data_IF_698501579301
#
_entry.id   IF_698501579301
#
_cell.length_a   1.000
_cell.length_b   1.000
_cell.length_c   1.000
_cell.angle_alpha   90.00
_cell.angle_beta   90.00
_cell.angle_gamma   90.00
#
_symmetry.space_group_name_H-M   'P 1'
#
loop_
_entity.id
_entity.type
_entity.pdbx_description
1 polymer ?
#
# COMPACT_ATOMS: atom_id res chain seq x y z
N UNK A 1 -40.08 -3.36 0.69
CA UNK A 1 -39.14 -1.72 0.56
C UNK A 1 -37.59 -2.19 0.91
N UNK A 2 -36.83 -3.34 0.18
CA UNK A 2 -35.10 -3.35 0.42
C UNK A 2 -34.45 -2.08 -0.45
N UNK A 3 -33.65 -1.32 0.35
CA UNK A 3 -32.51 -0.74 -0.92
C UNK A 3 -31.66 -1.91 -1.43
N UNK A 4 -31.22 -1.62 -2.59
CA UNK A 4 -30.57 -2.47 -3.48
C UNK A 4 -29.13 -1.88 -3.15
N UNK A 5 -28.17 -2.76 -2.94
CA UNK A 5 -27.06 -2.76 -2.84
C UNK A 5 -25.99 -2.38 -4.64
N UNK A 6 -25.14 -1.20 -4.81
CA UNK A 6 -25.00 -1.32 -6.24
C UNK A 6 -23.14 -2.33 -5.85
N UNK A 7 -22.92 -3.15 -7.00
CA UNK A 7 -22.12 -3.67 -7.97
C UNK A 7 -20.79 -4.06 -7.51
N UNK A 8 -20.25 -5.01 -7.07
CA UNK A 8 -18.80 -5.87 -7.43
C UNK A 8 -18.60 -5.02 -8.45
N UNK A 9 -17.24 -3.89 -8.23
CA UNK A 9 -16.12 -4.22 -9.19
C UNK A 9 -15.24 -4.82 -9.20
N UNK A 10 -15.44 -5.78 -10.45
CA UNK A 10 -14.28 -6.59 -10.17
C UNK A 10 -13.05 -5.55 -10.25
N UNK A 11 -11.31 -6.92 -9.83
CA UNK A 11 -10.35 -6.43 -10.20
C UNK A 11 -9.69 -5.26 -11.20
N UNK A 12 -9.38 -4.11 -10.72
CA UNK A 12 -9.10 -2.99 -11.44
C UNK A 12 -7.52 -3.57 -11.57
N UNK A 13 -6.99 -3.48 -13.33
CA UNK A 13 -6.17 -3.50 -14.13
C UNK A 13 -4.65 -2.81 -13.07
N UNK A 14 -3.86 -3.82 -12.71
CA UNK A 14 -2.45 -2.95 -12.38
C UNK A 14 -1.89 -1.65 -13.35
N UNK A 15 -1.58 -0.38 -13.38
CA UNK A 15 -1.22 -0.10 -14.07
C UNK A 15 0.80 -0.57 -14.23
N UNK A 16 0.66 -1.26 -16.01
CA UNK A 16 2.18 -1.09 -15.43
C UNK A 16 2.74 0.11 -15.32
N UNK A 17 4.11 -0.27 -14.74
CA UNK A 17 5.25 1.17 -14.87
C UNK A 17 5.41 1.35 -15.96
N UNK A 18 5.11 2.69 -16.44
CA UNK A 18 5.36 3.29 -17.06
C UNK A 18 6.75 4.33 -16.65
N UNK A 19 8.09 3.42 -16.82
CA UNK A 19 9.56 4.30 -16.80
C UNK A 19 9.14 5.35 -17.11
N UNK A 20 9.29 6.55 -15.92
CA UNK A 20 9.44 7.79 -16.68
C UNK A 20 10.79 8.25 -16.78
N UNK A 21 10.71 7.86 -17.84
CA UNK A 21 12.52 8.07 -18.96
C UNK A 21 11.73 9.93 -18.88
N UNK A 22 13.25 10.18 -17.91
CA UNK A 22 13.42 11.81 -18.02
C UNK A 22 14.12 12.41 -19.33
N UNK A 23 13.15 13.24 -20.06
CA UNK A 23 13.57 13.77 -20.88
C UNK A 23 15.11 14.62 -20.56
N UNK A 24 15.90 13.92 -21.71
CA UNK A 24 17.37 14.31 -21.48
C UNK A 24 17.34 16.05 -21.65
N UNK A 25 17.97 16.52 -20.42
CA UNK A 25 18.37 18.06 -20.00
C UNK A 25 19.30 18.38 -21.91
N UNK A 26 18.87 19.49 -22.40
CA UNK A 26 19.11 19.46 -23.61
C UNK A 26 20.74 20.39 -22.83
N UNK A 27 21.97 20.07 -23.64
CA UNK A 27 23.42 20.92 -23.12
C UNK A 27 23.09 22.18 -22.81
N UNK A 28 23.28 22.68 -21.91
CA UNK A 28 23.43 24.12 -21.15
C UNK A 28 24.41 24.83 -22.28
N UNK A 29 23.67 25.53 -22.81
CA UNK A 29 24.77 26.27 -23.53
C UNK A 29 25.07 27.70 -22.75
N UNK A 30 26.12 27.39 -21.96
CA UNK A 30 26.73 28.12 -20.56
C UNK A 30 27.34 29.99 -21.16
N UNK A 31 26.61 30.20 -22.09
CA UNK A 31 26.88 31.76 -22.52
C UNK A 31 26.68 31.98 -21.41
N UNK A 32 27.30 32.04 -20.37
CA UNK A 32 27.30 33.08 -19.25
C UNK A 32 27.50 34.89 -20.02
N UNK A 33 26.18 35.63 -19.96
CA UNK A 33 25.48 36.95 -19.99
C UNK A 33 26.22 37.55 -19.21
N UNK A 34 27.70 38.05 -19.05
CA UNK A 34 28.22 38.89 -18.73
C UNK A 34 27.12 39.94 -18.48
N UNK A 35 26.96 40.67 -17.13
CA UNK A 35 25.89 41.52 -16.93
C UNK A 35 26.18 42.77 -17.80
N UNK A 36 25.85 43.21 -18.49
CA UNK A 36 26.32 44.68 -19.23
C UNK A 36 25.63 45.47 -17.85
N UNK A 37 26.60 46.10 -17.10
CA UNK A 37 26.18 47.24 -16.29
C UNK A 37 26.07 48.76 -16.69
N UNK A 38 26.82 48.85 -18.37
CA UNK A 38 26.41 49.50 -19.17
C UNK A 38 25.31 49.74 -19.27
N UNK A 39 24.07 48.90 -19.68
CA UNK A 39 23.10 49.23 -19.75
C UNK A 39 22.36 50.11 -18.36
N UNK A 40 22.59 49.92 -17.31
CA UNK A 40 21.94 50.63 -16.10
C UNK A 40 21.91 52.08 -16.54
N UNK A 41 22.74 52.99 -17.64
CA UNK A 41 22.99 53.95 -17.50
C UNK A 41 22.70 54.52 -19.28
N UNK A 42 22.89 53.24 -20.18
CA UNK A 42 22.23 53.74 -21.44
C UNK A 42 20.36 53.94 -21.51
N UNK A 43 19.84 53.69 -20.71
CA UNK A 43 18.40 53.64 -20.84
C UNK A 43 18.24 55.14 -20.32
N UNK A 44 18.78 55.47 -18.84
CA UNK A 44 18.25 57.07 -18.56
C UNK A 44 18.71 58.05 -19.37
N UNK A 45 20.00 57.89 -19.80
CA UNK A 45 20.33 59.13 -21.54
C UNK A 45 19.26 58.44 -22.27
N UNK A 46 19.32 57.78 -22.37
CA UNK A 46 17.93 57.51 -24.14
C UNK A 46 16.84 57.93 -23.80
N UNK A 47 16.58 57.81 -22.71
CA UNK A 47 15.33 58.65 -21.64
C UNK A 47 15.40 60.24 -21.88
N UNK A 48 16.82 60.89 -21.54
CA UNK A 48 16.58 61.85 -21.36
C UNK A 48 17.00 62.92 -22.58
N UNK A 49 17.46 62.16 -23.61
CA UNK A 49 17.65 62.45 -24.88
C UNK A 49 16.23 62.70 -25.53
N UNK A 50 15.38 61.50 -25.41
CA UNK A 50 14.05 61.75 -25.59
C UNK A 50 13.16 62.73 -25.56
N UNK A 51 13.16 62.98 -23.97
CA UNK A 51 12.22 64.07 -23.13
C UNK A 51 12.80 65.28 -23.56
N UNK A 52 13.69 65.61 -24.34
CA UNK A 52 14.26 67.57 -24.51
C UNK A 52 13.25 67.82 -25.61
N UNK A 53 12.66 66.90 -26.55
CA UNK A 53 12.43 67.05 -28.05
C UNK A 53 10.74 67.64 -28.25
N UNK A 54 10.01 67.66 -27.21
CA UNK A 54 8.62 69.03 -27.78
C UNK A 54 8.35 69.96 -26.68
N UNK A 55 9.05 70.85 -26.42
CA UNK A 55 8.20 72.63 -26.10
C UNK A 55 7.33 73.32 -27.28
N UNK A 56 6.25 73.13 -27.55
CA UNK A 56 5.70 73.53 -28.74
C UNK A 56 3.94 73.73 -28.24
N UNK A 57 3.77 74.92 -27.71
CA UNK A 57 2.62 74.91 -27.59
C UNK A 57 1.74 75.18 -28.44
N UNK A 58 0.60 74.18 -28.25
CA UNK A 58 -0.55 73.90 -28.76
C UNK A 58 -1.33 72.90 -28.14
N UNK A 59 -2.37 72.97 -27.76
CA UNK A 59 -3.15 72.39 -27.06
C UNK A 59 -3.84 70.52 -27.49
N UNK A 60 -2.68 70.40 -27.47
CA UNK A 60 -2.22 68.63 -27.81
C UNK A 60 -3.72 67.94 -26.58
N UNK A 61 -4.66 67.85 -27.23
CA UNK A 61 -6.10 66.63 -26.52
C UNK A 61 -5.19 65.86 -25.41
N UNK A 62 -5.13 65.61 -24.66
CA UNK A 62 -5.05 64.56 -23.29
C UNK A 62 -4.73 63.57 -24.14
N UNK A 63 -3.78 62.48 -24.30
CA UNK A 63 -3.81 61.54 -25.01
C UNK A 63 -4.74 59.77 -24.24
N UNK A 64 -5.09 60.49 -22.70
CA UNK A 64 -5.66 59.47 -22.07
C UNK A 64 -6.89 59.64 -22.31
N UNK A 65 -7.30 60.64 -23.10
CA UNK A 65 -8.76 60.84 -22.93
C UNK A 65 -9.20 60.25 -24.72
N UNK A 66 -8.19 59.76 -24.90
CA UNK A 66 -8.50 59.00 -26.53
C UNK A 66 -9.66 57.84 -26.45
N UNK A 67 -10.26 57.76 -27.33
CA UNK A 67 -11.21 56.48 -27.26
C UNK A 67 -10.00 54.95 -27.36
N UNK A 68 -9.45 55.08 -28.10
CA UNK A 68 -8.29 54.17 -28.29
C UNK A 68 -7.60 53.67 -26.98
N UNK A 69 -6.91 54.82 -25.97
CA UNK A 69 -6.74 54.42 -24.91
C UNK A 69 -7.72 53.76 -23.96
N UNK A 70 -8.76 54.71 -23.88
CA UNK A 70 -10.12 54.12 -22.62
C UNK A 70 -9.96 52.33 -22.94
N UNK A 71 -9.98 52.19 -24.87
CA UNK A 71 -10.30 50.61 -24.92
C UNK A 71 -8.79 50.09 -24.35
N UNK A 72 -7.76 50.08 -24.88
CA UNK A 72 -6.53 49.70 -24.24
C UNK A 72 -6.44 49.17 -22.86
N UNK A 73 -7.44 50.70 -22.07
CA UNK A 73 -7.06 50.23 -20.53
C UNK A 73 -7.93 49.53 -19.88
N UNK A 74 -9.39 49.41 -20.54
CA UNK A 74 -10.21 48.29 -20.45
C UNK A 74 -9.79 46.83 -20.38
N UNK A 75 -9.06 46.91 -21.57
CA UNK A 75 -8.25 45.37 -22.28
C UNK A 75 -6.73 45.47 -20.73
N UNK A 76 -6.36 45.86 -20.76
CA UNK A 76 -5.24 45.79 -19.63
C UNK A 76 -6.12 45.01 -17.93
N UNK A 77 -7.21 46.34 -17.96
CA UNK A 77 -7.89 45.90 -16.61
C UNK A 77 -8.51 44.24 -16.40
N UNK A 78 -9.05 43.96 -17.37
CA UNK A 78 -10.20 43.03 -17.41
C UNK A 78 -8.22 41.84 -17.95
N UNK A 79 -7.74 41.89 -17.83
CA UNK A 79 -6.48 41.22 -18.29
C UNK A 79 -5.69 40.73 -16.98
N UNK A 80 -5.44 41.96 -16.19
CA UNK A 80 -5.25 42.44 -14.84
C UNK A 80 -5.86 40.94 -13.96
N UNK A 81 -7.82 41.29 -14.18
CA UNK A 81 -8.00 40.70 -13.50
C UNK A 81 -8.21 38.83 -13.41
N UNK A 82 -8.06 38.97 -15.10
CA UNK A 82 -7.65 36.96 -15.22
C UNK A 82 -6.66 36.81 -14.85
N UNK A 83 -5.28 37.84 -15.01
CA UNK A 83 -4.17 37.42 -14.53
C UNK A 83 -4.47 37.23 -12.56
N UNK A 84 -5.05 37.70 -12.09
CA UNK A 84 -5.35 37.63 -10.90
C UNK A 84 -6.12 36.55 -10.25
N UNK A 85 -6.87 36.23 -11.20
CA UNK A 85 -8.12 34.62 -11.12
C UNK A 85 -7.10 33.51 -11.38
N UNK A 86 -6.32 33.67 -11.94
CA UNK A 86 -5.22 32.77 -12.37
C UNK A 86 -4.04 32.37 -11.03
N UNK A 87 -4.20 33.42 -10.57
CA UNK A 87 -2.72 33.60 -9.73
C UNK A 87 -3.58 32.44 -8.51
N UNK A 88 -4.34 33.10 -8.36
CA UNK A 88 -5.72 32.20 -7.09
C UNK A 88 -5.54 31.02 -7.05
N UNK A 89 -6.33 30.49 -8.31
CA UNK A 89 -5.81 29.20 -9.05
C UNK A 89 -4.86 28.14 -9.09
N UNK A 90 -3.74 28.80 -9.43
CA UNK A 90 -2.65 28.19 -8.72
C UNK A 90 -1.56 28.45 -7.56
N UNK A 91 -2.43 29.19 -6.62
CA UNK A 91 -2.02 29.49 -5.06
C UNK A 91 -2.69 27.98 -4.75
N UNK A 92 -4.01 27.78 -4.97
CA UNK A 92 -4.84 27.49 -4.33
C UNK A 92 -4.45 25.42 -5.19
N UNK A 93 -4.14 25.41 -6.28
CA UNK A 93 -3.45 23.61 -6.74
C UNK A 93 -2.08 23.78 -5.91
N UNK A 94 -1.34 24.77 -5.92
CA UNK A 94 0.10 24.32 -4.93
C UNK A 94 -0.26 24.08 -3.43
N UNK A 95 -1.11 24.85 -2.73
CA UNK A 95 -1.67 24.26 -1.29
C UNK A 95 -2.21 22.74 -1.79
N UNK A 96 -3.14 22.53 -2.59
CA UNK A 96 -3.50 20.90 -2.53
C UNK A 96 -2.32 19.75 -3.13
N UNK A 97 -1.51 20.47 -3.77
CA UNK A 97 0.02 19.78 -4.12
C UNK A 97 0.58 19.16 -2.59
N UNK A 98 0.44 20.59 -1.87
CA UNK A 98 1.16 20.43 -0.74
C UNK A 98 0.61 19.50 0.38
N UNK A 99 -0.42 19.76 0.66
CA UNK A 99 -1.55 18.80 1.10
C UNK A 99 -1.39 17.16 0.78
N UNK A 100 -1.50 17.15 -0.48
CA UNK A 100 -1.23 15.81 -1.09
C UNK A 100 -0.05 14.99 -0.79
N UNK A 101 1.54 16.03 -0.49
CA UNK A 101 2.52 15.60 -0.33
C UNK A 101 2.87 15.16 1.12
N UNK A 102 2.02 15.86 2.17
CA UNK A 102 2.37 15.67 3.60
C UNK A 102 1.53 14.28 4.00
N UNK A 103 -0.04 14.20 3.11
CA UNK A 103 -0.68 12.94 3.56
C UNK A 103 0.32 11.57 2.44
N UNK A 104 0.72 12.18 1.98
CA UNK A 104 1.70 10.24 1.20
C UNK A 104 2.73 10.05 2.01
N UNK A 105 3.37 11.44 2.66
CA UNK A 105 4.31 11.24 3.65
C UNK A 105 3.96 10.09 5.05
N UNK A 106 2.65 11.10 5.29
CA UNK A 106 1.98 10.59 6.42
C UNK A 106 2.66 8.71 6.24
N UNK A 107 1.45 8.03 5.28
CA UNK A 107 1.10 7.06 4.49
C UNK A 107 2.57 5.94 4.62
N UNK A 108 3.21 6.74 3.67
CA UNK A 108 4.92 6.14 4.06
C UNK A 108 5.31 5.87 5.65
N UNK A 109 4.77 6.74 6.14
CA UNK A 109 5.41 6.22 7.77
C UNK A 109 4.54 5.48 8.63
N UNK A 110 2.88 5.48 8.55
CA UNK A 110 2.15 4.18 8.93
C UNK A 110 2.95 2.86 8.13
N UNK A 111 3.27 2.57 6.85
CA UNK A 111 3.39 1.49 6.24
C UNK A 111 5.20 1.30 7.09
N UNK A 112 5.70 2.01 6.82
CA UNK A 112 7.72 2.07 7.70
C UNK A 112 7.15 1.39 8.87
N UNK A 113 6.19 2.18 9.68
CA UNK A 113 5.69 1.62 11.21
C UNK A 113 5.63 0.06 11.37
N UNK A 114 4.27 0.17 10.24
CA UNK A 114 3.86 -1.37 10.05
C UNK A 114 4.92 -2.68 9.75
N UNK A 115 5.52 -2.42 8.61
CA UNK A 115 7.03 -3.20 8.59
C UNK A 115 7.74 -3.39 9.34
N UNK A 116 8.31 -2.39 10.03
CA UNK A 116 8.80 -2.38 11.53
C UNK A 116 8.43 -3.37 12.69
N UNK A 117 6.72 -3.51 12.70
CA UNK A 117 6.20 -3.92 13.48
C UNK A 117 6.15 -5.88 13.13
N UNK A 118 6.12 -6.36 11.96
CA UNK A 118 5.99 -7.09 11.22
C UNK A 118 7.44 -7.74 11.51
N UNK A 119 8.32 -7.18 11.03
CA UNK A 119 9.90 -7.75 11.14
C UNK A 119 10.38 -8.26 12.41
N UNK A 120 9.58 -7.53 13.90
CA UNK A 120 9.85 -8.09 15.31
C UNK A 120 8.72 -8.86 15.57
N UNK A 121 8.12 -9.12 14.92
CA UNK A 121 6.70 -10.06 15.55
C UNK A 121 7.57 -11.93 14.40
N UNK A 122 8.25 -11.41 13.34
CA UNK A 122 9.31 -12.57 12.83
C UNK A 122 10.00 -12.93 13.58
N UNK A 123 11.19 -11.88 14.39
CA UNK A 123 12.09 -11.98 15.07
C UNK A 123 11.75 -13.06 16.13
N UNK A 124 10.42 -12.63 16.63
CA UNK A 124 10.14 -13.26 18.08
C UNK A 124 9.52 -14.74 17.80
N UNK A 125 8.83 -15.21 16.46
CA UNK A 125 8.35 -16.15 16.13
C UNK A 125 9.30 -17.29 15.67
N UNK A 126 10.46 -16.79 15.18
CA UNK A 126 11.66 -17.53 14.78
C UNK A 126 12.84 -18.14 15.95
N UNK A 127 12.61 -16.94 17.36
CA UNK A 127 13.18 -17.23 18.32
C UNK A 127 12.61 -18.12 19.57
N UNK A 128 10.86 -18.01 19.15
CA UNK A 128 10.38 -19.43 19.54
C UNK A 128 10.30 -20.53 19.18
N UNK A 129 10.54 -21.06 17.91
CA UNK A 129 10.92 -21.78 16.76
C UNK A 129 12.48 -22.09 17.48
N UNK A 130 13.50 -21.66 18.06
CA UNK A 130 14.65 -21.61 18.00
C UNK A 130 14.57 -22.89 19.88
N UNK A 131 13.71 -22.07 20.41
CA UNK A 131 13.48 -22.34 21.61
C UNK A 131 12.58 -23.64 21.67
N UNK A 132 11.86 -23.99 20.21
CA UNK A 132 11.36 -25.16 20.55
C UNK A 132 12.19 -26.58 20.11
N UNK A 133 12.87 -25.91 19.44
CA UNK A 133 13.82 -27.05 18.77
C UNK A 133 14.85 -27.33 19.58
N UNK A 134 15.55 -26.45 20.89
CA UNK A 134 16.02 -26.68 21.90
C UNK A 134 15.66 -27.71 23.15
N UNK A 135 14.26 -26.97 23.25
CA UNK A 135 13.30 -27.97 24.11
C UNK A 135 13.36 -29.56 23.70
N UNK A 136 13.23 -29.48 22.68
CA UNK A 136 13.02 -31.00 21.81
C UNK A 136 14.43 -31.57 21.31
N UNK A 137 15.44 -31.54 21.41
CA UNK A 137 16.61 -32.02 21.54
C UNK A 137 17.22 -31.91 23.18
N UNK A 138 16.92 -31.12 24.33
CA UNK A 138 17.06 -31.60 25.09
C UNK A 138 15.91 -33.18 26.29
N UNK A 139 14.62 -33.02 25.30
CA UNK A 139 13.78 -33.97 25.92
C UNK A 139 14.36 -34.91 25.37
N UNK A 140 14.86 -35.21 24.05
CA UNK A 140 15.78 -36.75 23.58
C UNK A 140 16.73 -36.91 24.11
N UNK A 141 17.73 -36.43 24.90
CA UNK A 141 18.88 -36.42 25.29
C UNK A 141 18.39 -36.95 26.73
N UNK A 142 16.81 -36.18 27.34
CA UNK A 142 16.63 -37.54 28.46
C UNK A 142 15.50 -38.35 28.09
N UNK A 143 15.30 -38.66 27.15
CA UNK A 143 14.89 -40.15 27.03
C UNK A 143 15.84 -41.23 26.62
N UNK A 144 16.75 -40.91 25.96
CA UNK A 144 17.83 -41.55 25.89
C UNK A 144 18.55 -42.02 27.54
N UNK A 145 18.53 -40.78 28.45
CA UNK A 145 19.30 -41.25 29.52
C UNK A 145 18.38 -42.24 30.59
N UNK A 146 17.16 -41.78 30.62
CA UNK A 146 16.26 -42.52 30.82
C UNK A 146 16.01 -44.48 30.52
N UNK A 147 16.08 -44.31 29.22
CA UNK A 147 16.54 -46.40 28.66
C UNK A 147 17.77 -46.74 29.14
N UNK A 148 18.81 -45.89 28.68
CA UNK A 148 20.15 -46.58 29.66
C UNK A 148 20.38 -46.69 31.19
N UNK A 149 19.26 -45.65 32.19
CA UNK A 149 19.63 -46.30 33.49
C UNK A 149 18.62 -47.20 33.85
N UNK A 150 17.79 -47.46 32.82
CA UNK A 150 15.98 -48.71 33.33
C UNK A 150 16.61 -50.30 32.45
N UNK A 151 17.99 -50.22 31.67
CA UNK A 151 18.69 -51.33 31.14
C UNK A 151 19.23 -51.68 32.51
N UNK A 152 19.49 -51.01 33.67
CA UNK A 152 20.18 -51.90 34.86
C UNK A 152 19.65 -52.55 35.67
N UNK A 153 18.47 -51.97 35.70
CA UNK A 153 16.84 -52.81 36.93
C UNK A 153 16.35 -54.09 36.53
N UNK A 154 16.70 -54.97 35.39
CA UNK A 154 16.08 -55.74 35.13
C UNK A 154 16.58 -57.18 35.28
N UNK A 155 16.84 -57.34 36.60
CA UNK A 155 17.02 -59.08 37.23
C UNK A 155 16.94 -58.87 38.46
N UNK A 156 15.33 -59.19 38.69
CA UNK A 156 14.71 -59.52 40.01
C UNK A 156 13.46 -59.78 39.93
N UNK A 157 12.58 -61.08 39.54
CA UNK A 157 11.46 -61.57 39.75
C UNK A 157 10.49 -60.72 39.93
N UNK A 158 9.08 -61.46 39.63
CA UNK A 158 7.67 -61.14 39.47
C UNK A 158 7.06 -62.00 38.54
N UNK A 159 7.01 -63.09 38.85
CA UNK A 159 6.03 -64.12 38.18
C UNK A 159 4.28 -64.15 39.05
N UNK A 160 3.22 -63.16 38.26
CA UNK A 160 2.31 -63.29 38.54
C UNK A 160 1.30 -64.03 36.86
N UNK A 161 0.80 -64.99 37.03
CA UNK A 161 -0.46 -66.03 36.22
C UNK A 161 -1.98 -65.00 36.16
N UNK A 162 -2.56 -65.39 35.31
CA UNK A 162 -3.59 -65.17 34.97
C UNK A 162 -4.48 -63.92 35.01
N UNK A 163 -5.14 -63.97 33.47
CA UNK A 163 -6.38 -62.95 33.73
C UNK A 163 -6.65 -62.12 32.30
N UNK A 164 -7.26 -63.14 31.22
CA UNK A 164 -8.28 -62.52 30.50
C UNK A 164 -7.78 -61.39 29.77
N UNK A 165 -8.15 -61.21 28.35
CA UNK A 165 -8.25 -60.01 27.94
C UNK A 165 -8.62 -58.88 27.57
N UNK A 166 -7.96 -57.80 27.33
CA UNK A 166 -8.58 -56.75 27.00
C UNK A 166 -7.52 -55.97 26.59
N UNK A 167 -7.03 -55.58 25.30
CA UNK A 167 -6.55 -54.81 24.36
C UNK A 167 -7.05 -53.03 25.11
N UNK A 168 -5.62 -52.64 25.58
CA UNK A 168 -5.86 -50.91 25.64
C UNK A 168 -6.26 -50.48 24.06
N UNK A 169 -7.53 -50.21 23.63
CA UNK A 169 -7.46 -49.31 22.91
C UNK A 169 -6.86 -48.14 22.85
N UNK A 170 -6.44 -47.52 22.00
CA UNK A 170 -5.30 -46.42 21.46
C UNK A 170 -6.57 -45.53 21.93
N UNK A 171 -6.88 -44.70 23.25
CA UNK A 171 -7.53 -43.71 22.93
C UNK A 171 -7.16 -42.67 22.14
N UNK A 172 -7.80 -42.41 20.93
CA UNK A 172 -7.78 -41.93 19.54
C UNK A 172 -9.23 -41.18 20.87
N UNK A 173 -8.27 -39.78 20.31
CA UNK A 173 -9.18 -38.97 21.27
C UNK A 173 -10.21 -38.30 20.89
N UNK A 174 -11.62 -38.28 21.94
CA UNK A 174 -12.98 -38.28 20.84
C UNK A 174 -12.72 -36.81 20.21
N UNK A 175 -11.80 -37.20 18.63
CA UNK A 175 -12.40 -36.57 17.24
C UNK A 175 -14.40 -36.33 17.56
N UNK A 176 -14.70 -34.86 18.80
CA UNK A 176 -15.34 -34.21 18.39
C UNK A 176 -15.96 -34.37 16.64
N UNK A 177 -15.98 -35.05 16.01
CA UNK A 177 -16.77 -35.03 14.86
C UNK A 177 -17.66 -33.68 15.05
N UNK A 178 -17.26 -32.76 15.08
CA UNK A 178 -18.98 -31.55 15.05
C UNK A 178 -19.19 -32.17 13.75
N UNK A 179 -20.36 -32.56 14.20
CA UNK A 179 -21.61 -33.17 12.72
C UNK A 179 -21.70 -31.98 11.86
N UNK A 180 -20.86 -31.26 11.24
CA UNK A 180 -20.91 -30.23 10.30
C UNK A 180 -21.27 -30.95 9.72
N UNK A 181 -22.18 -30.92 8.72
CA UNK A 181 -22.62 -31.41 7.36
C UNK A 181 -23.62 -30.26 6.32
N UNK A 182 -22.99 -30.13 5.30
CA UNK A 182 -23.44 -29.48 4.52
C UNK A 182 -24.24 -29.88 3.74
N UNK A 183 -25.50 -29.35 3.40
CA UNK A 183 -26.26 -29.64 2.48
C UNK A 183 -26.02 -29.78 1.19
N UNK A 184 -25.15 -28.34 0.13
CA UNK A 184 -24.33 -28.55 -1.11
C UNK A 184 -23.68 -27.80 -0.66
N UNK A 185 -22.59 -28.09 -2.11
CA UNK A 185 -21.32 -27.53 -2.30
C UNK A 185 -21.65 -25.54 -1.86
N UNK A 186 -22.51 -24.78 -2.30
CA UNK A 186 -22.60 -23.70 -2.10
C UNK A 186 -23.01 -23.37 -0.73
N UNK A 187 -23.51 -24.13 0.29
CA UNK A 187 -23.31 -24.20 1.81
C UNK A 187 -21.82 -24.29 2.20
N UNK A 188 -20.93 -25.46 1.61
CA UNK A 188 -19.53 -25.34 2.06
C UNK A 188 -18.75 -24.19 1.54
N UNK A 189 -19.08 -23.53 0.29
CA UNK A 189 -18.11 -22.57 -0.18
C UNK A 189 -18.24 -21.69 0.68
N UNK A 190 -19.37 -21.37 1.31
CA UNK A 190 -19.75 -19.82 1.70
C UNK A 190 -19.20 -19.92 3.03
N UNK A 191 -19.09 -21.21 3.86
CA UNK A 191 -18.76 -21.15 5.18
C UNK A 191 -16.95 -21.50 4.87
N UNK A 192 -16.53 -21.31 3.54
CA UNK A 192 -15.17 -21.55 3.43
C UNK A 192 -13.95 -22.62 3.86
N UNK A 193 -15.58 -23.63 3.65
CA UNK A 193 -14.68 -24.96 3.50
C UNK A 193 -14.50 -25.71 2.53
N UNK A 194 -14.58 -25.13 0.88
CA UNK A 194 -14.67 -25.78 0.08
C UNK A 194 -13.16 -25.85 -0.54
N UNK A 195 -12.06 -26.62 -0.93
CA UNK A 195 -13.04 -28.02 -1.09
C UNK A 195 -12.58 -28.94 0.31
N UNK A 196 -14.29 -29.53 0.02
CA UNK A 196 -14.18 -30.96 1.58
C UNK A 196 -13.57 -32.06 1.30
N UNK A 197 -12.64 -32.61 1.67
CA UNK A 197 -12.09 -34.08 1.46
C UNK A 197 -12.41 -35.18 2.33
N UNK A 198 -12.29 -36.60 1.71
CA UNK A 198 -12.75 -37.16 2.26
C UNK A 198 -12.24 -37.41 3.67
N UNK A 199 -12.84 -37.24 4.70
CA UNK A 199 -12.36 -37.92 6.21
C UNK A 199 -12.75 -36.25 7.08
N UNK A 200 -12.49 -34.98 5.89
CA UNK A 200 -12.73 -33.73 6.68
C UNK A 200 -14.57 -33.46 7.62
N UNK A 201 -14.51 -33.03 8.26
CA UNK A 201 -15.65 -32.78 9.37
C UNK A 201 -16.87 -31.75 8.36
N UNK A 202 -17.94 -32.26 7.95
CA UNK A 202 -18.59 -31.62 6.97
C UNK A 202 -18.60 -32.42 5.36
N UNK A 203 -17.59 -33.40 5.51
CA UNK A 203 -18.09 -34.45 4.14
C UNK A 203 -18.93 -35.15 4.07
N UNK A 204 -19.75 -35.59 2.90
CA UNK A 204 -20.73 -36.03 2.44
C UNK A 204 -20.54 -36.57 0.96
N UNK A 205 -20.71 -37.70 0.63
CA UNK A 205 -20.85 -38.26 -0.62
C UNK A 205 -21.93 -37.84 -1.79
N UNK A 206 -22.72 -36.56 -1.13
CA UNK A 206 -23.67 -36.01 -2.22
C UNK A 206 -23.01 -34.86 -2.12
N UNK A 207 -21.73 -34.09 -1.92
CA UNK A 207 -20.86 -32.95 -2.09
C UNK A 207 -19.97 -33.73 -3.35
N UNK A 208 -19.61 -34.90 -3.82
CA UNK A 208 -18.66 -35.41 -4.48
C UNK A 208 -19.20 -35.94 -5.56
N UNK A 209 -19.11 -35.51 -6.62
CA UNK A 209 -20.34 -36.10 -7.77
C UNK A 209 -19.75 -37.18 -8.68
N UNK A 210 -18.25 -36.97 -8.53
CA UNK A 210 -17.51 -37.93 -9.30
C UNK A 210 -17.35 -39.33 -8.09
N UNK A 211 -16.91 -39.30 -7.57
CA UNK A 211 -16.65 -40.21 -5.95
C UNK A 211 -15.02 -39.97 -5.97
N UNK A 212 -14.39 -38.79 -6.24
CA UNK A 212 -12.68 -39.26 -6.28
C UNK A 212 -12.43 -38.92 -5.51
N UNK A 213 -12.96 -38.62 -4.13
CA UNK A 213 -13.07 -38.04 -2.47
C UNK A 213 -12.50 -36.90 -2.04
N UNK A 214 -12.83 -35.94 -3.24
CA UNK A 214 -12.87 -34.16 -3.18
C UNK A 214 -14.18 -34.09 -3.33
N UNK A 215 -14.79 -33.09 -2.24
CA UNK A 215 -16.00 -32.48 -2.64
C UNK A 215 -16.16 -30.81 -3.24
N UNK A 216 -17.06 -30.59 -3.36
CA UNK A 216 -17.23 -29.54 -4.13
C UNK A 216 -16.06 -28.42 -5.15
N UNK A 217 -15.33 -28.83 -5.97
CA UNK A 217 -14.50 -28.42 -7.18
C UNK A 217 -15.02 -27.59 -7.83
#
# INVERSE_FOLDING_TARGET
>A
MMPTDPGTRGPRPVPTTRTMQLPAQPPGDGRARKPRRWLRWAVPLLAFLLGIGVGGAGGQADPTTTPQYQSLRAELDTAQTEAGALGDEVAAAEEQVRAAAAAAQARIEEQTAAISQRATALDQREQGLIARESALRAAEQAATSRTSSGGSSSSSSGSASSGTGSAPLVEREPQVSSSVSYANCSAARAAGAAPVRSGDPGYGRHLDRDGDGVGCE
#
